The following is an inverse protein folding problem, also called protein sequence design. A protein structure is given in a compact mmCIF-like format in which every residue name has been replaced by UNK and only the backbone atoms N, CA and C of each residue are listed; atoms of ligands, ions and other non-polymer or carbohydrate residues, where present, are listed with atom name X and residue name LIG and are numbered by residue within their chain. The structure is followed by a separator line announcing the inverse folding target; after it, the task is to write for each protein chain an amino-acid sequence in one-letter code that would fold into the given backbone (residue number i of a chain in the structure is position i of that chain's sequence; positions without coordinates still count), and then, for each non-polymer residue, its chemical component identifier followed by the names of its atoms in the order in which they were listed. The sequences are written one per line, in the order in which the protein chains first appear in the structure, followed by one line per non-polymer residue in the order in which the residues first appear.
data_IF_912822002507
#
_entry.id   IF_912822002507
#
_cell.length_a   1.000
_cell.length_b   1.000
_cell.length_c   1.000
_cell.angle_alpha   90.00
_cell.angle_beta   90.00
_cell.angle_gamma   90.00
#
_symmetry.space_group_name_H-M   'P 1'
#
loop_
_entity.id
_entity.type
_entity.pdbx_description
1 polymer ?
#
# COMPACT_ATOMS: atom_id res chain seq x y z
N UNK A 1 10.28 -9.98 12.72
CA UNK A 1 9.58 -10.70 11.76
C UNK A 1 8.36 -10.26 11.71
N UNK A 2 7.79 -10.06 10.55
CA UNK A 2 6.23 -9.18 10.54
C UNK A 2 4.97 -9.85 11.09
N UNK A 3 4.03 -9.68 12.08
CA UNK A 3 2.68 -9.82 11.69
C UNK A 3 2.12 -8.57 11.95
N UNK A 4 1.02 -8.59 12.00
CA UNK A 4 -0.05 -7.81 11.53
C UNK A 4 0.13 -6.46 12.27
N UNK A 5 0.64 -6.37 14.35
CA UNK A 5 0.85 -5.57 14.55
C UNK A 5 1.65 -4.28 13.87
N UNK A 6 2.87 -5.46 13.83
CA UNK A 6 4.64 -4.70 12.74
C UNK A 6 3.85 -3.96 11.86
N UNK A 7 2.99 -5.13 10.94
CA UNK A 7 2.54 -4.34 9.58
C UNK A 7 1.84 -3.12 9.88
N UNK A 8 1.06 -2.67 10.65
CA UNK A 8 0.22 -1.38 11.22
C UNK A 8 0.73 -0.52 11.76
N UNK A 9 2.08 -0.92 12.44
CA UNK A 9 2.91 0.46 12.59
C UNK A 9 3.72 0.78 11.44
N UNK A 10 4.47 -0.23 10.13
CA UNK A 10 4.59 0.25 9.14
C UNK A 10 3.51 1.12 8.35
N UNK A 11 2.45 0.72 7.97
CA UNK A 11 1.64 1.69 7.32
C UNK A 11 1.48 2.86 7.80
N UNK A 12 1.03 3.17 9.30
CA UNK A 12 1.36 4.24 10.26
C UNK A 12 2.51 4.91 10.14
N UNK A 13 3.93 4.20 9.74
CA UNK A 13 5.14 5.46 9.82
C UNK A 13 5.09 6.18 8.20
N UNK A 14 4.32 5.10 7.24
CA UNK A 14 4.67 5.55 5.64
C UNK A 14 3.76 6.61 5.73
N UNK A 15 2.42 6.59 6.21
CA UNK A 15 1.17 7.84 6.55
C UNK A 15 1.87 9.04 6.93
N UNK A 16 2.51 8.62 7.74
CA UNK A 16 3.14 10.37 8.62
C UNK A 16 4.38 10.63 7.40
N UNK A 17 5.04 9.68 7.48
CA UNK A 17 6.59 10.31 6.09
C UNK A 17 5.52 10.78 5.25
N UNK A 18 4.35 10.34 4.59
CA UNK A 18 3.66 10.89 3.41
C UNK A 18 3.44 11.97 3.41
N UNK A 19 2.45 12.51 4.66
CA UNK A 19 1.74 13.59 5.58
C UNK A 19 2.90 14.53 5.69
N UNK A 20 4.27 14.62 5.72
CA UNK A 20 5.35 15.33 5.95
C UNK A 20 5.65 15.84 4.33
N UNK A 21 5.49 14.87 3.67
CA UNK A 21 6.61 15.35 2.39
C UNK A 21 5.22 15.49 1.53
N UNK A 22 4.02 15.61 1.79
CA UNK A 22 3.07 16.09 0.80
C UNK A 22 3.44 17.15 -0.54
N UNK A 23 3.90 18.32 0.46
CA UNK A 23 3.97 19.20 -0.89
C UNK A 23 5.15 19.62 -1.23
N UNK A 24 6.00 18.55 -0.86
CA UNK A 24 7.11 18.46 -1.61
C UNK A 24 6.91 17.49 -2.96
N UNK A 25 6.32 16.74 -2.64
CA UNK A 25 5.48 15.41 -3.55
C UNK A 25 4.52 16.33 -4.68
N UNK A 26 3.63 17.07 -4.52
CA UNK A 26 3.08 18.17 -5.29
C UNK A 26 3.89 18.87 -6.35
N UNK A 27 5.17 19.85 -5.62
CA UNK A 27 5.46 20.58 -5.93
C UNK A 27 6.86 19.80 -7.61
N UNK A 28 7.27 18.41 -6.35
CA UNK A 28 7.80 17.68 -8.27
C UNK A 28 6.77 17.15 -9.17
N UNK A 29 5.67 16.80 -8.70
CA UNK A 29 4.94 16.07 -9.73
C UNK A 29 4.70 17.08 -10.56
N UNK A 30 4.28 18.58 -10.26
CA UNK A 30 4.08 19.38 -10.63
C UNK A 30 4.43 20.09 -11.78
N UNK A 31 6.23 19.89 -11.86
CA UNK A 31 6.79 19.80 -12.91
C UNK A 31 6.73 19.17 -14.28
N UNK A 32 6.04 17.69 -14.39
CA UNK A 32 6.16 17.25 -15.33
C UNK A 32 4.43 16.40 -15.46
N UNK A 33 3.52 16.41 -14.42
CA UNK A 33 2.55 16.05 -14.09
C UNK A 33 1.27 17.09 -13.51
N UNK A 34 0.13 16.81 -13.34
CA UNK A 34 -1.04 17.42 -12.42
C UNK A 34 -0.82 17.26 -11.74
N UNK A 35 0.24 16.96 -10.63
CA UNK A 35 0.62 17.40 -9.03
C UNK A 35 -0.34 16.71 -8.49
N UNK A 36 -1.01 15.56 -8.84
CA UNK A 36 -1.78 14.76 -7.49
C UNK A 36 -1.06 13.85 -6.98
N UNK A 37 -0.08 13.37 -7.37
CA UNK A 37 1.35 12.40 -6.52
C UNK A 37 1.09 12.50 -5.08
N UNK A 38 1.38 13.57 -4.49
CA UNK A 38 1.21 13.87 -3.02
C UNK A 38 0.00 13.73 -2.00
N UNK A 39 -1.00 14.25 -2.75
CA UNK A 39 -2.30 14.06 -2.72
C UNK A 39 -2.48 12.69 -2.62
N UNK A 40 -2.17 11.98 -3.18
CA UNK A 40 -2.85 10.40 -3.42
C UNK A 40 -2.13 9.64 -2.81
N UNK A 41 -0.84 9.75 -2.01
CA UNK A 41 -0.08 9.00 -1.11
C UNK A 41 0.08 9.44 -0.17
N UNK A 42 -0.74 10.91 0.76
CA UNK A 42 -1.05 11.32 1.57
C UNK A 42 -2.54 10.50 1.87
N UNK A 43 -3.24 10.63 0.96
CA UNK A 43 -4.65 10.45 1.59
C UNK A 43 -4.79 8.75 1.20
N UNK A 44 -4.06 8.37 0.48
CA UNK A 44 -4.00 6.42 0.32
C UNK A 44 -3.25 5.90 1.59
N UNK A 45 -2.01 6.51 1.95
CA UNK A 45 -1.61 5.66 3.28
C UNK A 45 -2.08 6.08 4.59
N UNK A 46 -2.71 7.01 4.35
CA UNK A 46 -3.51 7.46 5.38
C UNK A 46 -4.92 6.82 6.16
N UNK A 47 -5.68 6.18 4.76
CA UNK A 47 -6.87 5.55 4.73
C UNK A 47 -6.53 4.05 4.87
N UNK A 48 -5.19 3.50 4.57
CA UNK A 48 -4.57 2.07 4.66
C UNK A 48 -4.01 1.98 5.99
N UNK A 49 -3.47 3.27 6.59
CA UNK A 49 -3.21 2.87 8.19
C UNK A 49 -4.13 2.99 8.63
N UNK A 50 -4.96 3.91 8.40
CA UNK A 50 -6.49 4.05 9.96
C UNK A 50 -6.94 2.27 9.49
N UNK A 51 -7.53 1.62 8.47
CA UNK A 51 -8.07 0.74 8.08
C UNK A 51 -7.15 -0.57 8.67
N UNK A 52 -5.73 -0.78 8.52
CA UNK A 52 -4.52 -1.63 9.41
C UNK A 52 -5.06 -1.32 10.64
N UNK A 53 -4.99 -0.47 11.69
CA UNK A 53 -5.54 0.21 13.07
C UNK A 53 -6.42 -0.38 13.61
N UNK A 54 -7.63 -0.10 12.55
CA UNK A 54 -8.61 -0.67 13.19
C UNK A 54 -9.21 -2.33 12.88
N UNK A 55 -8.73 -2.79 12.23
CA UNK A 55 -8.13 -4.77 12.21
C UNK A 55 -6.98 -4.81 12.70
N UNK A 56 -6.19 -4.63 13.41
CA UNK A 56 -4.98 -4.87 13.91
C UNK A 56 -5.00 -5.86 14.95
N UNK A 57 -5.95 -6.20 15.46
CA UNK A 57 -6.08 -7.68 16.39
C UNK A 57 -6.42 -8.84 15.38
N UNK A 58 -6.67 -8.70 13.79
CA UNK A 58 -6.18 -10.12 13.19
C UNK A 58 -5.16 -10.61 12.62
N UNK A 59 -5.58 -11.93 13.02
CA UNK A 59 -4.23 -12.99 12.89
C UNK A 59 -3.66 -12.61 11.07
N UNK A 60 -4.63 -12.37 10.12
CA UNK A 60 -4.34 -12.68 8.94
C UNK A 60 -3.46 -11.59 8.33
N UNK A 61 -1.98 -11.80 7.83
CA UNK A 61 -1.47 -10.29 7.40
C UNK A 61 -2.16 -9.98 5.65
N UNK A 62 -2.55 -10.95 5.37
CA UNK A 62 -3.05 -11.20 4.19
C UNK A 62 -4.42 -10.44 3.58
N UNK A 63 -5.11 -10.93 4.67
CA UNK A 63 -6.50 -9.84 5.34
C UNK A 63 -6.24 -8.12 5.50
N UNK A 64 -5.42 -8.22 6.15
CA UNK A 64 -4.78 -6.53 6.62
C UNK A 64 -4.50 -6.03 5.28
N UNK A 65 -3.68 -6.96 4.61
CA UNK A 65 -2.93 -5.98 3.51
C UNK A 65 -4.22 -6.00 2.09
N UNK A 66 -5.14 -6.87 2.57
CA UNK A 66 -6.41 -6.75 1.57
C UNK A 66 -7.33 -5.84 1.64
N UNK A 67 -7.27 -5.18 3.07
CA UNK A 67 -7.97 -4.29 3.45
C UNK A 67 -7.19 -2.87 3.34
N UNK A 68 -6.14 -3.10 3.56
CA UNK A 68 -5.50 -1.58 3.11
C UNK A 68 -5.31 -1.47 1.84
N UNK A 69 -5.35 -1.92 1.07
CA UNK A 69 -5.09 -1.79 -0.61
C UNK A 69 -6.56 -1.07 -0.65
N UNK A 70 -7.70 -1.93 -0.45
CA UNK A 70 -9.49 -1.25 -0.75
C UNK A 70 -9.40 -0.19 -0.38
N UNK A 71 -9.05 0.16 0.60
CA UNK A 71 -9.11 1.20 1.36
C UNK A 71 -8.37 2.91 0.94
N UNK A 72 -6.73 1.99 0.50
CA UNK A 72 -6.08 3.16 -0.50
C UNK A 72 -6.57 3.52 -2.07
N UNK A 73 -7.15 2.41 -2.49
CA UNK A 73 -8.42 2.94 -3.67
C UNK A 73 -9.23 3.56 -3.75
N UNK A 74 -10.13 3.66 -2.52
CA UNK A 74 -11.29 4.31 -1.89
C UNK A 74 -10.83 5.63 -2.18
N UNK A 75 -9.45 5.87 -1.21
CA UNK A 75 -9.49 7.40 -0.64
C UNK A 75 -8.37 7.87 -1.89
N UNK A 76 -7.66 7.12 -3.15
CA UNK A 76 -6.70 7.73 -3.84
C UNK A 76 -7.38 7.58 -5.39
N UNK A 77 -8.48 8.09 -5.86
CA UNK A 77 -9.24 7.36 -6.36
C UNK A 77 -7.81 8.35 -7.94
N UNK A 78 -7.03 7.60 -8.56
CA UNK A 78 -6.07 8.05 -9.14
C UNK A 78 -5.23 6.89 -9.61
N UNK A 79 -4.60 7.38 -11.29
CA UNK A 79 -3.90 6.02 -11.53
C UNK A 79 -2.76 5.26 -10.97
N UNK A 80 -2.01 6.40 -10.19
CA UNK A 80 -1.11 6.06 -9.04
C UNK A 80 -1.55 5.39 -8.05
N UNK A 81 -2.85 5.55 -7.44
CA UNK A 81 -3.62 5.41 -6.47
C UNK A 81 -3.93 4.23 -7.06
N UNK A 82 -4.48 3.49 -7.79
CA UNK A 82 -5.10 2.81 -8.79
C UNK A 82 -3.96 1.49 -8.46
N UNK A 83 -2.75 2.13 -8.78
CA UNK A 83 -1.09 0.87 -9.22
C UNK A 83 -0.97 0.83 -7.66
N UNK A 84 -0.59 1.15 -6.57
CA UNK A 84 -0.58 1.04 -5.50
C UNK A 84 -1.17 0.12 -4.66
N UNK A 85 -2.58 0.35 -4.99
CA UNK A 85 -4.14 -0.80 -4.46
C UNK A 85 -3.79 -1.83 -4.80
N UNK A 86 -3.54 -1.92 -6.22
CA UNK A 86 -3.68 -3.48 -7.08
C UNK A 86 -1.98 -4.19 -5.83
N UNK A 87 -1.12 -3.37 -6.17
CA UNK A 87 0.34 -4.03 -5.50
C UNK A 87 -0.12 -4.57 -4.12
N UNK A 88 -0.93 -3.92 -3.08
CA UNK A 88 -1.52 -4.56 -2.00
C UNK A 88 -2.26 -5.52 -2.27
N UNK A 89 -3.03 -5.23 -3.10
CA UNK A 89 -4.14 -6.49 -3.31
C UNK A 89 -3.51 -7.67 -3.97
N UNK A 90 -2.23 -7.61 -4.22
CA UNK A 90 -1.57 -8.66 -4.93
C UNK A 90 -1.04 -9.47 -3.61
N UNK A 91 0.11 -8.58 -3.27
CA UNK A 91 0.62 -9.19 -2.16
C UNK A 91 -0.25 -9.64 -0.58
N UNK A 92 -1.56 -9.42 -0.87
CA UNK A 92 -2.64 -10.04 0.10
C UNK A 92 -2.81 -11.06 -0.06
N UNK A 93 -3.06 -11.29 -1.87
CA UNK A 93 -3.31 -12.91 -2.43
C UNK A 93 -2.46 -13.56 -2.35
N UNK A 94 -0.91 -13.51 -1.81
CA UNK A 94 0.10 -14.36 -1.73
C UNK A 94 0.24 -14.48 -0.26
N UNK A 95 -0.41 -13.56 0.69
CA UNK A 95 0.03 -13.87 2.23
C UNK A 95 -1.49 -14.32 2.66
N UNK A 96 -2.18 -14.67 2.07
CA UNK A 96 -3.63 -14.85 2.42
C UNK A 96 -3.52 -16.31 3.71
N UNK A 97 -3.89 -16.27 4.84
CA UNK A 97 -3.80 -17.26 5.98
C UNK A 97 -2.51 -16.93 6.60
N UNK A 98 -1.70 -16.11 5.95
CA UNK A 98 -0.30 -16.19 6.95
C UNK A 98 -0.33 -15.14 7.55
N UNK A 99 -0.02 -15.25 9.73
CA UNK A 99 0.38 -14.75 10.56
C UNK A 99 1.66 -14.04 10.52
N UNK A 100 2.21 -14.61 10.81
CA UNK A 100 3.90 -13.77 10.47
C UNK A 100 4.53 -14.28 9.50
N UNK A 101 5.85 -13.35 9.25
CA UNK A 101 6.12 -13.70 7.95
C UNK A 101 7.52 -13.13 8.20
N UNK A 102 9.09 -13.37 7.70
CA UNK A 102 10.66 -12.96 8.01
C UNK A 102 10.64 -12.06 6.97
N UNK A 103 10.88 -10.69 7.30
CA UNK A 103 11.67 -9.68 6.57
C UNK A 103 11.87 -9.75 5.32
N UNK A 104 12.84 -11.36 5.22
CA UNK A 104 13.44 -11.50 4.04
C UNK A 104 12.61 -11.98 2.76
N UNK A 105 11.63 -12.74 3.18
CA UNK A 105 10.35 -13.18 1.92
C UNK A 105 9.17 -12.00 1.89
N UNK A 106 8.86 -11.12 3.19
CA UNK A 106 8.47 -10.15 2.97
C UNK A 106 8.93 -9.00 1.37
N UNK A 107 10.29 -8.94 1.64
CA UNK A 107 10.81 -8.43 0.39
C UNK A 107 10.94 -8.84 -0.60
N UNK A 108 10.29 -9.87 -0.93
CA UNK A 108 9.93 -10.35 -1.94
C UNK A 108 9.05 -10.34 -2.91
N UNK A 109 7.64 -10.14 -1.90
CA UNK A 109 6.46 -10.03 -2.26
C UNK A 109 6.60 -9.41 -3.35
N UNK A 110 6.78 -7.99 -2.95
CA UNK A 110 6.96 -6.53 -4.03
C UNK A 110 7.05 -7.09 -5.06
N UNK A 111 8.37 -7.33 -5.61
CA UNK A 111 8.98 -7.17 -6.95
C UNK A 111 7.94 -8.59 -7.55
N UNK A 112 7.16 -9.70 -6.85
CA UNK A 112 6.55 -10.73 -7.32
C UNK A 112 4.98 -10.08 -8.08
N UNK A 113 4.89 -9.08 -6.63
CA UNK A 113 3.34 -8.64 -6.91
C UNK A 113 3.70 -7.28 -8.47
N UNK A 114 4.65 -6.77 -8.38
CA UNK A 114 5.34 -5.80 -9.33
C UNK A 114 5.04 -6.75 -10.53
N UNK A 115 5.50 -8.21 -10.73
CA UNK A 115 5.81 -8.81 -11.82
C UNK A 115 4.37 -9.01 -12.59
N UNK A 116 3.62 -9.47 -11.40
CA UNK A 116 2.01 -9.77 -11.73
C UNK A 116 1.46 -8.76 -12.42
N UNK A 117 1.48 -7.78 -12.04
CA UNK A 117 0.78 -6.65 -12.43
C UNK A 117 1.26 -6.21 -13.76
N UNK A 118 2.79 -6.39 -13.86
CA UNK A 118 3.05 -5.58 -15.12
C UNK A 118 2.56 -6.83 -16.33
N UNK A 119 2.43 -7.95 -16.32
CA UNK A 119 1.97 -9.06 -17.01
C UNK A 119 0.65 -8.72 -17.48
N UNK A 120 -0.12 -8.52 -16.43
CA UNK A 120 -1.72 -7.75 -16.74
C UNK A 120 -1.66 -6.74 -17.61
N UNK A 121 -1.10 -6.16 -17.35
CA UNK A 121 -0.88 -4.89 -18.27
C UNK A 121 -0.77 -4.90 -19.77
N UNK A 122 0.24 -6.30 -20.08
CA UNK A 122 0.91 -6.65 -21.24
C UNK A 122 -0.09 -7.33 -21.79
N UNK A 123 -1.29 -8.09 -21.14
CA UNK A 123 -2.23 -8.93 -21.71
C UNK A 123 -3.31 -8.12 -22.07
N UNK A 124 -3.67 -7.33 -21.61
CA UNK A 124 -4.78 -5.94 -22.54
C UNK A 124 -4.67 -5.60 -23.77
#
# INVERSE_FOLDING_TARGET
MIDAKVLTIGFDAISKKMSENRMHLISIDQQIGDGDLGISMDNGFKAAADMCCANADTADIGKLLFLAGKSFNEAAPSSLGTIVSMLLIDAAKQLKGTEVIALADFGNIIPVSYTHLRAHETSL
#
